data_IF_351820978168
#
_entry.id   IF_351820978168
#
_cell.length_a   1.000
_cell.length_b   1.000
_cell.length_c   1.000
_cell.angle_alpha   90.00
_cell.angle_beta   90.00
_cell.angle_gamma   90.00
#
_symmetry.space_group_name_H-M   'P 1'
#
loop_
_entity.id
_entity.type
_entity.pdbx_description
1 polymer ?
#
# COMPACT_ATOMS: atom_id res chain seq x y z
N UNK A 1 6.04 -0.54 -23.41
CA UNK A 1 6.96 0.09 -22.70
C UNK A 1 6.39 -0.21 -21.35
N UNK A 2 6.67 -0.42 -20.52
CA UNK A 2 6.28 -0.03 -19.11
C UNK A 2 7.70 0.88 -18.81
N UNK A 3 7.11 1.98 -17.99
CA UNK A 3 8.28 2.87 -17.91
C UNK A 3 7.72 2.66 -16.28
N UNK A 4 9.02 1.78 -16.15
CA UNK A 4 9.69 1.80 -14.97
C UNK A 4 10.17 2.93 -14.80
N UNK A 5 10.27 4.37 -14.63
CA UNK A 5 11.15 5.19 -14.70
C UNK A 5 10.89 5.27 -13.01
N UNK A 6 12.84 5.36 -13.03
CA UNK A 6 13.36 4.83 -11.38
C UNK A 6 12.72 6.25 -10.73
N UNK A 7 12.18 5.79 -9.46
CA UNK A 7 11.12 6.48 -8.37
C UNK A 7 12.52 6.87 -7.54
N UNK A 8 12.97 6.04 -7.09
CA UNK A 8 14.44 6.42 -6.28
C UNK A 8 15.11 7.48 -6.38
N UNK A 9 15.01 8.67 -7.68
CA UNK A 9 15.37 9.82 -7.29
C UNK A 9 14.39 11.12 -7.25
N UNK A 10 13.14 10.08 -7.35
CA UNK A 10 11.89 11.21 -6.85
C UNK A 10 11.47 11.24 -5.41
N UNK A 11 11.57 9.99 -4.54
CA UNK A 11 11.66 10.39 -3.22
C UNK A 11 13.01 10.75 -2.58
N UNK A 12 14.26 10.98 -2.67
CA UNK A 12 15.18 11.47 -2.55
C UNK A 12 15.45 12.67 -2.75
N UNK A 13 14.50 13.92 -3.51
CA UNK A 13 14.21 15.03 -3.81
C UNK A 13 13.17 15.43 -2.75
N UNK A 14 12.63 14.86 -2.25
CA UNK A 14 11.34 15.21 -1.18
C UNK A 14 11.43 15.65 -0.13
N UNK A 15 13.06 15.76 0.78
CA UNK A 15 12.73 15.90 1.80
C UNK A 15 12.29 17.88 2.57
N UNK A 16 11.46 17.81 1.99
CA UNK A 16 11.57 19.37 2.44
C UNK A 16 10.07 19.56 2.91
N UNK A 17 8.65 19.12 2.86
CA UNK A 17 6.89 19.01 3.36
C UNK A 17 6.65 17.94 3.65
N UNK A 18 6.15 17.62 4.73
CA UNK A 18 5.08 16.52 5.50
C UNK A 18 4.07 16.21 4.95
N UNK A 19 3.02 17.42 4.36
CA UNK A 19 2.41 17.05 3.13
C UNK A 19 2.08 16.32 1.62
N UNK A 20 3.45 16.61 1.33
CA UNK A 20 3.56 15.77 0.13
C UNK A 20 4.16 14.67 0.22
N UNK A 21 4.87 14.54 1.70
CA UNK A 21 5.04 12.94 1.96
C UNK A 21 3.91 11.63 2.69
N UNK A 22 3.14 12.27 2.93
CA UNK A 22 1.87 11.83 3.35
C UNK A 22 0.85 11.71 2.20
N UNK A 23 1.33 12.96 1.18
CA UNK A 23 0.61 12.40 -0.25
C UNK A 23 0.99 11.25 -0.93
N UNK A 24 2.12 11.25 -0.97
CA UNK A 24 2.91 10.08 -1.88
C UNK A 24 2.72 8.59 -0.67
N UNK A 25 2.51 8.73 0.22
CA UNK A 25 2.24 7.47 1.19
C UNK A 25 0.45 6.60 0.52
N UNK A 26 -0.21 8.13 0.30
CA UNK A 26 -1.67 7.90 -0.22
C UNK A 26 -1.50 7.66 -1.95
N UNK A 27 -0.82 8.26 -2.68
CA UNK A 27 -0.70 7.43 -3.87
C UNK A 27 -0.18 6.13 -4.01
N UNK A 28 0.67 5.58 -3.01
CA UNK A 28 1.07 4.28 -3.19
C UNK A 28 0.53 3.69 -2.50
N UNK A 29 -0.72 3.59 -1.58
CA UNK A 29 -1.96 3.32 -1.19
C UNK A 29 -2.50 3.12 -2.45
N UNK A 30 -2.89 4.21 -3.05
CA UNK A 30 -4.04 4.10 -4.86
C UNK A 30 -3.16 2.76 -5.34
N UNK A 31 -2.40 3.00 -5.58
CA UNK A 31 -1.27 2.33 -7.08
C UNK A 31 -1.57 0.55 -6.20
N UNK A 32 -1.15 0.46 -4.82
CA UNK A 32 -0.95 -0.99 -4.78
C UNK A 32 -2.84 -2.00 -5.01
N UNK A 33 -3.84 -0.66 -4.05
CA UNK A 33 -5.02 -0.57 -4.90
C UNK A 33 -5.46 -1.52 -6.26
N UNK A 34 -5.05 -0.54 -6.86
CA UNK A 34 -5.20 -0.88 -8.30
C UNK A 34 -4.71 -2.20 -9.10
N UNK A 35 -3.08 -2.02 -8.15
CA UNK A 35 -2.83 -3.52 -8.58
C UNK A 35 -3.29 -4.96 -8.36
N UNK A 36 -3.78 -5.01 -7.03
CA UNK A 36 -5.18 -5.78 -5.82
C UNK A 36 -6.31 -5.64 -7.31
N UNK A 37 -6.93 -5.01 -7.67
CA UNK A 37 -7.93 -4.41 -8.62
C UNK A 37 -7.94 -5.45 -9.88
N UNK A 38 -6.38 -5.17 -10.45
CA UNK A 38 -6.38 -6.06 -11.94
C UNK A 38 -5.93 -7.61 -11.62
N UNK A 39 -5.15 -7.95 -10.49
CA UNK A 39 -5.67 -9.89 -9.83
C UNK A 39 -7.45 -10.35 -10.59
N UNK A 40 -7.44 -10.58 -11.57
CA UNK A 40 -8.31 -11.58 -11.93
C UNK A 40 -8.31 -12.74 -12.66
N UNK A 41 -6.65 -13.47 -12.61
CA UNK A 41 -6.49 -14.60 -12.80
C UNK A 41 -5.31 -15.43 -12.25
N UNK A 42 -4.47 -15.84 -12.65
CA UNK A 42 -3.35 -17.09 -11.90
C UNK A 42 -2.21 -16.35 -12.55
N UNK A 43 -1.86 -15.49 -13.76
CA UNK A 43 -1.55 -14.80 -14.46
C UNK A 43 -0.55 -13.43 -13.77
N UNK A 44 -2.00 -13.03 -13.57
CA UNK A 44 -1.99 -11.48 -12.82
C UNK A 44 -1.45 -11.60 -11.44
N UNK A 45 -1.35 -12.62 -10.36
CA UNK A 45 -0.97 -12.76 -9.11
C UNK A 45 0.65 -12.86 -9.02
N UNK A 46 1.32 -13.39 -9.96
CA UNK A 46 2.76 -13.43 -9.79
C UNK A 46 3.00 -11.65 -10.30
N UNK A 47 2.17 -11.08 -11.07
CA UNK A 47 2.34 -9.74 -11.42
C UNK A 47 2.11 -8.79 -10.05
N UNK A 48 1.06 -8.90 -9.35
CA UNK A 48 0.82 -8.36 -8.74
C UNK A 48 1.92 -8.66 -7.33
N UNK A 49 2.47 -9.70 -7.42
CA UNK A 49 3.49 -9.90 -5.98
C UNK A 49 4.63 -8.89 -6.56
N UNK A 50 5.37 -8.77 -7.76
CA UNK A 50 5.93 -8.50 -7.70
C UNK A 50 5.93 -6.55 -7.99
N UNK A 51 4.59 -6.28 -8.20
CA UNK A 51 4.46 -5.19 -8.42
C UNK A 51 4.74 -4.30 -6.68
N UNK A 52 3.71 -5.34 -5.66
CA UNK A 52 3.30 -4.90 -4.37
C UNK A 52 4.72 -4.73 -3.51
N UNK A 53 5.49 -5.88 -4.24
CA UNK A 53 6.83 -5.85 -3.08
C UNK A 53 7.99 -4.48 -3.64
N UNK A 54 7.61 -4.03 -5.00
CA UNK A 54 8.29 -2.58 -5.51
C UNK A 54 7.59 -1.56 -5.04
N UNK A 55 6.38 -1.49 -3.94
CA UNK A 55 5.65 -0.48 -3.77
C UNK A 55 5.86 -0.77 -2.20
N UNK A 56 6.40 -2.18 -1.78
CA UNK A 56 6.90 -2.12 -0.55
C UNK A 56 8.23 -1.05 -0.04
N UNK A 57 8.75 -1.54 -0.94
CA UNK A 57 10.13 -0.62 -1.02
C UNK A 57 10.20 0.80 -0.91
N UNK A 58 9.17 1.55 -1.58
CA UNK A 58 9.21 2.81 -1.66
C UNK A 58 8.50 3.09 -1.13
N UNK A 59 7.11 2.77 0.45
CA UNK A 59 6.63 3.21 1.36
C UNK A 59 8.49 2.75 2.46
N UNK A 60 8.42 1.97 2.36
CA UNK A 60 10.00 1.83 3.65
C UNK A 60 10.91 2.91 3.16
N UNK A 61 10.97 3.66 2.29
CA UNK A 61 11.65 4.53 2.27
C UNK A 61 11.06 5.73 2.31
N UNK A 62 10.18 6.61 1.97
CA UNK A 62 9.36 7.25 2.61
C UNK A 62 8.97 7.15 3.76
N UNK A 63 8.86 6.51 4.33
CA UNK A 63 9.00 6.09 6.46
C UNK A 63 9.79 6.67 7.30
N UNK A 64 10.98 5.77 6.74
CA UNK A 64 12.27 6.52 6.99
C UNK A 64 12.55 7.95 6.74
N UNK A 65 12.13 8.46 5.62
CA UNK A 65 11.99 10.32 5.75
C UNK A 65 10.46 11.22 6.65
N UNK A 66 10.01 10.16 7.28
CA UNK A 66 8.64 10.32 7.77
C UNK A 66 9.54 10.12 9.32
N UNK A 67 9.98 9.94 9.54
CA UNK A 67 10.47 9.37 10.96
C UNK A 67 11.52 11.10 11.56
N UNK A 68 11.39 11.98 10.95
CA UNK A 68 12.24 12.96 10.85
C UNK A 68 11.69 14.53 11.07
N UNK A 69 10.20 14.22 10.27
CA UNK A 69 9.26 15.05 10.07
C UNK A 69 8.94 15.88 11.65
N UNK A 70 8.47 16.77 11.63
CA UNK A 70 8.23 18.01 12.83
C UNK A 70 6.93 18.88 12.08
N UNK A 71 5.87 18.84 12.50
CA UNK A 71 4.35 19.17 11.96
C UNK A 71 4.34 20.37 12.74
N UNK A 72 4.01 21.66 11.56
CA UNK A 72 3.41 22.87 12.34
C UNK A 72 1.58 22.45 12.72
N UNK A 73 1.06 23.26 13.32
CA UNK A 73 -0.02 23.22 13.07
C UNK A 73 -1.12 23.16 11.63
N UNK A 74 -0.75 23.82 11.23
CA UNK A 74 -1.57 24.05 9.56
C UNK A 74 -1.26 22.90 8.79
N UNK A 75 0.13 22.20 9.10
CA UNK A 75 0.35 20.85 8.28
C UNK A 75 -0.27 19.63 8.90
N UNK A 76 -0.55 19.64 10.05
CA UNK A 76 -1.19 18.89 10.64
C UNK A 76 -2.84 18.18 10.60
N UNK A 77 -3.17 19.66 10.47
CA UNK A 77 -4.58 19.96 9.98
C UNK A 77 -4.98 19.39 8.79
N UNK A 78 -3.72 19.98 7.61
CA UNK A 78 -4.13 19.02 6.11
C UNK A 78 -3.90 18.08 6.16
N UNK A 79 -2.75 17.20 7.02
CA UNK A 79 -2.67 15.72 6.81
C UNK A 79 -3.66 14.97 7.34
N UNK A 80 -4.42 15.36 8.49
CA UNK A 80 -5.90 14.86 9.00
C UNK A 80 -7.04 14.64 8.01
N UNK A 81 -7.04 15.62 7.42
CA UNK A 81 -8.26 16.03 6.44
C UNK A 81 -7.87 14.61 4.86
N UNK A 82 -6.57 14.60 4.83
CA UNK A 82 -6.02 13.83 4.04
C UNK A 82 -6.11 12.16 4.57
N UNK A 83 -5.85 11.95 5.25
CA UNK A 83 -5.97 10.64 6.13
C UNK A 83 -7.21 10.02 5.82
N UNK A 84 -8.46 10.90 6.37
CA UNK A 84 -9.49 11.30 5.66
C UNK A 84 -9.96 10.24 4.38
N UNK A 85 -9.56 10.97 3.19
CA UNK A 85 -9.45 10.80 2.03
C UNK A 85 -8.84 9.24 1.42
N UNK A 86 -7.99 8.95 2.71
CA UNK A 86 -6.98 7.68 2.29
C UNK A 86 -8.29 6.30 3.02
N UNK A 87 -8.61 6.99 3.87
CA UNK A 87 -9.83 5.45 4.49
C UNK A 87 -10.68 4.88 3.22
N UNK A 88 -11.09 5.98 2.21
CA UNK A 88 -12.01 5.30 1.37
C UNK A 88 -11.08 4.18 0.18
N UNK A 89 -9.66 4.83 0.36
CA UNK A 89 -8.88 4.18 -0.72
C UNK A 89 -8.33 2.83 0.20
N UNK A 90 -8.03 3.16 1.35
CA UNK A 90 -7.89 1.51 1.92
C UNK A 90 -9.36 0.86 1.82
N UNK A 91 -9.97 1.05 2.39
CA UNK A 91 -11.60 0.16 2.08
C UNK A 91 -11.44 -0.80 0.91
N UNK A 92 -11.51 0.16 0.01
CA UNK A 92 -11.57 -0.29 -1.88
C UNK A 92 -10.53 -1.20 -1.80
N UNK A 93 -9.00 -1.34 -1.06
CA UNK A 93 -7.73 -2.23 -1.10
C UNK A 93 -8.61 -3.53 -0.36
N UNK A 94 -9.40 -3.08 0.72
CA UNK A 94 -9.47 -4.31 1.56
C UNK A 94 -11.08 -5.20 0.77
N UNK A 95 -11.49 -4.52 -0.05
CA UNK A 95 -13.05 -4.92 -0.65
C UNK A 95 -12.02 -6.13 -1.63
N UNK A 96 -10.53 -5.07 -2.13
CA UNK A 96 -10.67 -6.28 -3.38
C UNK A 96 -9.16 -7.29 -2.94
N UNK A 97 -8.83 -7.31 -1.72
CA UNK A 97 -8.23 -8.49 -0.95
C UNK A 97 -9.42 -9.49 -1.09
N UNK A 98 -10.40 -9.08 -0.31
CA UNK A 98 -11.40 -10.15 -0.17
C UNK A 98 -12.13 -10.53 -1.03
N UNK A 99 -12.51 -10.21 -2.26
CA UNK A 99 -12.47 -10.52 -3.97
C UNK A 99 -11.20 -11.75 -4.37
N UNK A 100 -10.29 -11.33 -4.27
CA UNK A 100 -9.60 -12.25 -4.61
C UNK A 100 -9.14 -13.15 -4.24
N UNK A 101 -9.53 -13.43 -2.46
CA UNK A 101 -9.82 -14.43 -1.90
C UNK A 101 -10.99 -15.17 -2.13
N UNK A 102 -11.61 -14.78 -2.16
CA UNK A 102 -13.04 -15.24 -2.73
C UNK A 102 -12.67 -16.05 -4.15
N UNK A 103 -12.66 -15.40 -5.10
CA UNK A 103 -11.88 -15.94 -6.51
C UNK A 103 -10.66 -17.31 -6.25
N UNK A 104 -10.55 -17.16 -5.21
CA UNK A 104 -9.18 -18.07 -4.90
C UNK A 104 -7.96 -17.80 -6.04
N UNK A 105 -7.66 -16.69 -5.53
CA UNK A 105 -6.41 -16.14 -5.93
C UNK A 105 -5.54 -15.59 -5.15
N UNK A 106 -6.01 -15.31 -3.87
CA UNK A 106 -5.20 -15.12 -2.31
C UNK A 106 -3.99 -15.77 -2.35
N UNK A 107 -2.87 -16.65 -2.96
CA UNK A 107 -1.82 -17.15 -2.37
C UNK A 107 -1.33 -16.63 -1.26
N UNK A 108 -0.21 -17.35 -0.62
CA UNK A 108 0.24 -17.03 0.32
C UNK A 108 0.96 -15.79 0.22
N UNK A 109 1.91 -16.08 -0.72
CA UNK A 109 2.91 -15.28 -1.39
C UNK A 109 2.13 -13.92 -1.64
N UNK A 110 1.23 -13.81 -2.34
CA UNK A 110 0.30 -12.59 -2.30
C UNK A 110 -0.31 -11.85 -1.26
N UNK A 111 -0.93 -12.68 -0.08
CA UNK A 111 -1.21 -11.84 1.38
C UNK A 111 0.37 -11.35 1.74
N UNK A 112 1.48 -12.16 1.79
CA UNK A 112 3.04 -11.77 2.60
C UNK A 112 3.16 -10.77 1.75
N UNK A 113 2.92 -10.29 0.74
CA UNK A 113 3.06 -9.24 0.22
C UNK A 113 2.48 -7.79 0.03
N UNK A 114 0.58 -8.31 0.31
CA UNK A 114 0.04 -7.41 0.50
C UNK A 114 0.43 -7.00 2.33
N UNK A 115 0.50 -7.99 3.13
CA UNK A 115 0.69 -7.20 4.58
C UNK A 115 2.58 -6.45 4.85
N UNK A 116 2.85 -7.58 4.30
CA UNK A 116 4.42 -6.26 3.67
C UNK A 116 4.45 -5.05 3.62
N UNK A 117 3.13 -4.80 2.26
CA UNK A 117 3.32 -3.68 2.48
C UNK A 117 2.40 -2.50 3.00
N UNK A 118 1.32 -3.36 3.88
CA UNK A 118 0.48 -2.69 4.74
C UNK A 118 1.15 -1.91 5.85
N UNK A 119 2.18 -3.13 6.10
CA UNK A 119 2.83 -2.26 7.38
C UNK A 119 3.68 -1.43 6.99
N UNK A 120 4.62 -1.42 5.82
CA UNK A 120 5.10 -0.61 5.16
C UNK A 120 4.97 1.12 4.97
N UNK A 121 3.43 0.82 4.77
CA UNK A 121 2.77 1.92 4.21
C UNK A 121 1.84 2.94 5.73
N UNK A 122 2.34 1.87 6.94
CA UNK A 122 1.58 2.26 8.18
C UNK A 122 0.49 2.50 7.82
N UNK A 123 -0.64 1.14 7.70
CA UNK A 123 -2.23 0.86 7.34
C UNK A 123 -2.42 0.27 9.03
N UNK A 124 -2.77 0.94 9.25
CA UNK A 124 -3.45 -0.15 10.51
C UNK A 124 -4.75 -1.25 9.75
N UNK A 125 -4.41 -2.02 9.81
CA UNK A 125 -5.74 -3.31 9.50
C UNK A 125 -5.78 -3.98 10.32
N UNK A 126 -6.73 -3.07 10.83
CA UNK A 126 -8.02 -3.80 11.12
C UNK A 126 -8.54 -4.92 10.78
N UNK A 127 -7.72 -5.70 11.71
CA UNK A 127 -8.19 -7.53 11.76
C UNK A 127 -8.91 -7.98 10.62
N UNK A 128 -8.58 -7.67 9.42
CA UNK A 128 -9.83 -8.44 8.65
C UNK A 128 -9.35 -9.18 7.99
N UNK A 129 -7.61 -9.08 7.69
CA UNK A 129 -7.12 -10.37 6.26
C UNK A 129 -6.18 -11.67 7.62
N UNK A 130 -6.71 -11.20 8.94
CA UNK A 130 -5.66 -12.35 9.67
C UNK A 130 -6.41 -13.47 9.64
N UNK A 131 -7.68 -13.65 8.89
CA UNK A 131 -8.51 -15.19 9.11
C UNK A 131 -7.63 -16.29 7.94
N UNK A 132 -6.88 -15.66 7.32
CA UNK A 132 -6.09 -16.77 5.98
C UNK A 132 -5.76 -18.02 6.70
N UNK A 133 -4.96 -18.03 8.19
CA UNK A 133 -4.36 -19.60 8.68
C UNK A 133 -5.38 -20.53 8.93
N UNK A 134 -6.81 -19.75 9.17
CA UNK A 134 -8.26 -20.57 8.99
C UNK A 134 -8.89 -21.62 7.92
N UNK A 135 -8.07 -21.26 6.93
CA UNK A 135 -8.85 -22.57 5.28
C UNK A 135 -7.79 -23.42 5.09
N UNK A 136 -6.79 -23.44 5.42
CA UNK A 136 -5.95 -24.63 5.14
C UNK A 136 -6.10 -25.78 6.16
N UNK A 137 -6.78 -26.24 7.22
CA UNK A 137 -6.94 -27.07 7.61
C UNK A 137 -8.52 -27.54 7.73
N UNK A 138 -8.59 -28.40 6.57
CA UNK A 138 -9.73 -29.50 6.45
C UNK A 138 -9.02 -30.50 5.02
#
# INVERSE_FOLDING_TARGET
MVAIVCSASAIAQNAADPVQMVKQNIDLISSANKVLDDVKDNAAVDIAIKQINALTEQAKQLDKAMEKMKLNSEQAIKITKMNGDAQDTIVNMLENCERIQKDKLMTPALLKAVNNFADAANIEVVETITSVEQIVED
#
